data_IF_271375455298
#
_entry.id   IF_271375455298
#
_cell.length_a   1.000
_cell.length_b   1.000
_cell.length_c   1.000
_cell.angle_alpha   90.00
_cell.angle_beta   90.00
_cell.angle_gamma   90.00
#
_symmetry.space_group_name_H-M   'P 1'
#
loop_
_entity.id
_entity.type
_entity.pdbx_description
1 polymer ?
#
# COMPACT_ATOMS: atom_id res chain seq x y z
N UNK A 1 3.42 0.49 24.14
CA UNK A 1 3.43 1.52 24.38
C UNK A 1 4.24 2.70 24.72
N UNK A 2 6.02 1.68 25.59
CA UNK A 2 7.31 2.39 25.78
C UNK A 2 7.60 3.09 24.31
N UNK A 3 7.50 2.64 23.73
CA UNK A 3 7.84 3.72 21.92
C UNK A 3 7.15 4.36 21.57
N UNK A 4 5.65 4.73 21.89
CA UNK A 4 5.06 5.85 21.47
C UNK A 4 5.49 6.74 22.39
N UNK A 5 5.60 6.89 23.70
CA UNK A 5 5.48 7.56 24.97
C UNK A 5 6.99 8.67 24.42
N UNK A 6 7.78 7.50 24.17
CA UNK A 6 9.27 7.83 23.63
C UNK A 6 9.01 8.74 22.46
N UNK A 7 8.94 8.56 21.56
CA UNK A 7 8.10 9.61 20.56
C UNK A 7 8.06 10.81 20.97
N UNK A 8 6.39 10.58 21.54
CA UNK A 8 5.89 11.54 22.02
C UNK A 8 6.88 12.55 22.94
N UNK A 9 7.29 12.07 23.95
CA UNK A 9 8.24 12.97 24.18
C UNK A 9 9.82 13.94 23.79
N UNK A 10 10.46 13.10 22.39
CA UNK A 10 10.96 13.74 21.60
C UNK A 10 10.33 14.67 20.76
N UNK A 11 8.94 14.35 20.47
CA UNK A 11 8.18 15.03 19.72
C UNK A 11 8.06 16.72 20.55
N UNK A 12 8.04 16.78 21.52
CA UNK A 12 7.73 17.70 22.28
C UNK A 12 8.80 18.34 22.71
N UNK A 13 9.88 17.58 23.26
CA UNK A 13 11.29 18.53 23.58
C UNK A 13 13.02 18.66 22.36
N UNK A 14 13.34 19.90 22.48
CA UNK A 14 14.49 20.48 21.52
C UNK A 14 15.38 19.07 22.45
N UNK A 15 16.49 19.30 21.40
CA UNK A 15 17.70 18.51 21.33
C UNK A 15 18.23 18.81 22.93
N UNK A 16 18.09 19.90 23.37
CA UNK A 16 18.53 20.21 24.46
C UNK A 16 17.84 20.01 25.96
N UNK A 17 16.57 19.03 25.73
CA UNK A 17 15.78 18.32 26.58
C UNK A 17 14.91 19.76 27.18
N UNK A 18 14.43 20.73 26.79
CA UNK A 18 13.64 21.63 26.77
C UNK A 18 12.20 21.51 26.07
N UNK A 19 11.22 21.89 26.56
CA UNK A 19 9.75 21.59 26.03
C UNK A 19 9.92 22.48 25.02
N UNK A 20 9.46 22.27 24.00
CA UNK A 20 9.35 23.19 22.74
C UNK A 20 8.25 22.61 21.61
N UNK A 21 7.28 23.92 21.36
CA UNK A 21 6.30 23.62 20.40
C UNK A 21 6.73 23.60 19.16
N UNK A 22 8.07 23.69 19.23
CA UNK A 22 8.76 24.51 17.39
C UNK A 22 8.67 22.99 16.55
N UNK A 23 8.91 22.14 17.01
CA UNK A 23 8.45 20.67 16.26
C UNK A 23 6.98 20.22 15.88
N UNK A 24 6.46 20.95 16.68
CA UNK A 24 4.49 20.81 15.84
C UNK A 24 4.56 21.78 15.18
N UNK A 25 4.77 23.46 15.29
CA UNK A 25 4.87 24.31 14.56
C UNK A 25 5.56 23.75 13.02
N UNK A 26 6.78 23.13 12.95
CA UNK A 26 7.54 22.64 11.73
C UNK A 26 6.81 22.01 10.80
N UNK A 27 5.22 20.88 11.80
CA UNK A 27 4.41 20.07 10.63
C UNK A 27 3.74 20.75 9.76
N UNK A 28 3.15 22.27 10.44
CA UNK A 28 2.45 23.32 9.47
C UNK A 28 3.78 23.75 8.28
N UNK A 29 4.64 23.27 8.35
CA UNK A 29 5.36 23.77 6.86
C UNK A 29 4.66 23.42 6.01
N UNK A 30 5.11 23.75 4.47
CA UNK A 30 4.55 23.83 3.46
C UNK A 30 4.36 22.58 2.97
N UNK A 31 5.89 21.80 3.16
CA UNK A 31 6.70 20.48 2.36
C UNK A 31 5.91 19.74 3.20
N UNK A 32 5.45 19.63 4.48
CA UNK A 32 4.59 18.71 4.71
C UNK A 32 3.51 18.61 4.80
N UNK A 33 2.48 19.66 4.41
CA UNK A 33 1.03 19.90 4.03
C UNK A 33 0.94 19.34 2.87
N UNK A 34 2.03 19.19 1.68
CA UNK A 34 2.06 18.48 0.48
C UNK A 34 2.53 17.38 0.40
N UNK A 35 2.99 17.08 1.06
CA UNK A 35 3.33 15.48 1.64
C UNK A 35 2.34 14.50 1.93
N UNK A 36 1.56 15.23 3.23
CA UNK A 36 0.02 14.82 3.72
C UNK A 36 -1.05 14.72 2.60
N UNK A 37 -1.06 16.39 1.98
CA UNK A 37 -1.66 16.08 0.53
C UNK A 37 -1.57 14.77 -0.20
N UNK A 38 -0.46 14.39 -0.92
CA UNK A 38 -0.30 13.67 -1.45
C UNK A 38 -0.23 11.89 -0.70
N UNK A 39 0.30 11.55 0.54
CA UNK A 39 -0.37 11.28 1.10
C UNK A 39 -2.14 10.80 1.05
N UNK A 40 -2.54 11.44 1.18
CA UNK A 40 -3.94 11.21 1.23
C UNK A 40 -4.64 11.33 0.18
N UNK A 41 -4.06 11.56 -1.13
CA UNK A 41 -4.92 11.49 -2.40
C UNK A 41 -4.24 9.96 -3.19
N UNK A 42 -3.03 9.68 -2.47
CA UNK A 42 -2.69 7.56 -2.95
C UNK A 42 -4.00 7.35 -2.45
N UNK A 43 -4.11 7.78 -0.86
CA UNK A 43 -4.95 6.55 0.05
C UNK A 43 -6.62 6.59 -0.46
N UNK A 44 -7.13 7.71 -0.69
CA UNK A 44 -8.49 7.50 -1.35
C UNK A 44 -8.39 6.98 -2.96
N UNK A 45 -7.15 6.92 -3.70
CA UNK A 45 -7.06 6.38 -5.37
C UNK A 45 -6.88 5.01 -5.02
N UNK A 46 -6.32 4.67 -4.19
CA UNK A 46 -5.86 3.13 -3.47
C UNK A 46 -7.66 2.66 -2.91
N UNK A 47 -7.90 3.30 -2.00
CA UNK A 47 -8.74 2.86 -1.32
C UNK A 47 -10.14 2.46 -2.61
N UNK A 48 -10.49 3.60 -3.46
CA UNK A 48 -11.62 3.27 -4.72
C UNK A 48 -10.98 2.31 -5.71
N UNK A 49 -9.80 1.86 -6.09
CA UNK A 49 -9.18 1.08 -6.77
C UNK A 49 -9.87 -0.27 -5.96
N UNK A 50 -9.15 -1.01 -4.98
CA UNK A 50 -9.50 -1.84 -4.01
C UNK A 50 -10.87 -2.13 -4.20
N UNK A 51 -11.77 -0.98 -3.79
CA UNK A 51 -12.96 -1.84 -3.84
C UNK A 51 -13.86 -2.01 -5.06
N UNK A 52 -13.36 -1.20 -6.02
CA UNK A 52 -13.54 -1.40 -7.62
C UNK A 52 -13.40 -2.68 -7.83
N UNK A 53 -12.60 -3.19 -7.51
CA UNK A 53 -11.85 -4.92 -7.62
C UNK A 53 -12.51 -5.93 -6.82
N UNK A 54 -11.97 -5.45 -5.54
CA UNK A 54 -12.61 -6.16 -4.39
C UNK A 54 -13.84 -6.74 -4.25
N UNK A 55 -15.01 -6.04 -5.09
CA UNK A 55 -16.53 -5.91 -5.26
C UNK A 55 -16.97 -6.53 -5.80
N UNK A 56 -16.94 -6.69 -6.97
CA UNK A 56 -17.22 -7.43 -7.83
C UNK A 56 -16.61 -9.10 -7.94
N UNK A 57 -15.20 -8.96 -7.11
CA UNK A 57 -14.82 -10.31 -6.95
C UNK A 57 -15.25 -11.30 -5.83
N UNK A 58 -15.77 -10.41 -5.20
CA UNK A 58 -17.21 -10.59 -4.09
C UNK A 58 -18.10 -11.20 -4.28
N UNK A 59 -18.58 -10.45 -5.08
CA UNK A 59 -20.07 -10.89 -5.68
C UNK A 59 -19.86 -12.47 -6.35
N UNK A 60 -18.62 -12.38 -7.67
CA UNK A 60 -18.78 -13.38 -8.43
C UNK A 60 -18.77 -14.83 -7.41
N UNK A 61 -17.53 -14.72 -6.31
CA UNK A 61 -17.64 -15.65 -5.30
C UNK A 61 -18.67 -16.87 -4.45
N UNK A 62 -19.75 -15.32 -4.24
CA UNK A 62 -21.13 -15.56 -3.28
C UNK A 62 -21.98 -16.33 -4.51
N UNK A 63 -21.63 -15.59 -5.70
CA UNK A 63 -22.87 -16.40 -6.48
C UNK A 63 -22.70 -17.95 -6.71
N UNK A 64 -20.93 -18.28 -7.43
CA UNK A 64 -20.52 -19.64 -7.72
C UNK A 64 -20.42 -19.88 -6.59
N UNK A 65 -20.75 -19.91 -5.20
CA UNK A 65 -20.34 -20.71 -4.06
C UNK A 65 -19.00 -21.09 -3.91
N UNK A 66 -18.07 -20.64 -4.63
CA UNK A 66 -16.47 -20.93 -4.52
C UNK A 66 -16.26 -20.12 -2.86
N UNK A 67 -16.72 -19.53 -2.64
CA UNK A 67 -16.83 -18.53 -1.37
C UNK A 67 -16.95 -19.67 -0.10
N UNK A 68 -17.56 -20.85 -0.22
CA UNK A 68 -17.05 -22.07 0.81
C UNK A 68 -16.13 -22.80 0.47
N UNK A 69 -15.39 -22.42 -0.62
CA UNK A 69 -14.24 -23.48 -0.44
C UNK A 69 -13.41 -22.83 -0.23
N UNK A 70 -12.48 -23.10 1.06
CA UNK A 70 -11.60 -22.38 1.80
C UNK A 70 -10.49 -22.47 0.99
N UNK A 71 -10.20 -22.84 -0.41
CA UNK A 71 -9.35 -22.95 -0.85
C UNK A 71 -9.04 -21.69 -1.72
N UNK A 72 -10.05 -21.10 -2.15
CA UNK A 72 -9.89 -19.20 -2.58
C UNK A 72 -9.50 -18.75 -1.71
N UNK A 73 -10.20 -18.48 -0.46
CA UNK A 73 -9.83 -18.09 0.95
C UNK A 73 -8.16 -17.80 1.07
N UNK A 74 -7.54 -19.16 0.53
CA UNK A 74 -6.23 -19.32 1.02
C UNK A 74 -5.07 -19.11 -0.28
N UNK A 75 -5.74 -18.80 -1.34
CA UNK A 75 -4.83 -17.72 -1.91
C UNK A 75 -4.94 -16.76 -1.42
N UNK A 76 -5.63 -15.84 -1.23
CA UNK A 76 -5.96 -14.63 -0.70
C UNK A 76 -4.93 -14.37 0.64
N UNK A 77 -4.90 -15.04 1.49
CA UNK A 77 -4.21 -15.40 2.81
C UNK A 77 -2.63 -15.86 2.25
N UNK A 78 -2.34 -16.54 1.68
CA UNK A 78 -0.73 -16.87 1.19
C UNK A 78 -0.06 -15.61 0.94
N UNK A 79 -0.53 -14.49 0.61
CA UNK A 79 0.65 -13.54 0.06
C UNK A 79 0.91 -12.32 1.50
N UNK A 80 -0.59 -12.77 2.24
CA UNK A 80 -0.35 -12.20 3.69
C UNK A 80 0.91 -12.51 4.94
N UNK A 81 0.98 -13.93 4.57
CA UNK A 81 1.78 -14.29 5.34
C UNK A 81 3.40 -14.41 5.35
N UNK A 82 3.64 -13.78 3.63
CA UNK A 82 4.61 -13.49 3.80
C UNK A 82 5.13 -12.19 4.24
N UNK A 83 6.46 -12.26 4.58
CA UNK A 83 7.10 -10.84 5.11
C UNK A 83 7.07 -9.53 4.11
N UNK A 84 6.39 -8.22 5.23
CA UNK A 84 6.40 -7.11 3.97
C UNK A 84 7.89 -6.84 3.36
N UNK A 85 8.59 -7.21 3.94
CA UNK A 85 9.72 -6.49 3.33
C UNK A 85 10.23 -7.32 2.11
N UNK A 86 10.16 -8.87 2.49
CA UNK A 86 10.27 -9.78 0.77
C UNK A 86 9.40 -8.91 0.33
N UNK A 87 8.07 -8.99 0.22
CA UNK A 87 7.15 -8.56 -0.81
C UNK A 87 7.59 -7.23 -1.24
N UNK A 88 7.69 -6.19 -0.96
CA UNK A 88 8.59 -4.97 -1.01
C UNK A 88 9.62 -5.27 -2.32
N UNK A 89 10.21 -5.96 -1.37
CA UNK A 89 11.54 -6.16 -2.60
C UNK A 89 11.41 -6.93 -4.25
N UNK A 90 10.40 -7.74 -3.79
CA UNK A 90 9.75 -8.89 -4.81
C UNK A 90 9.18 -7.54 -5.98
N UNK A 91 8.21 -7.16 -5.71
CA UNK A 91 8.02 -5.82 -6.50
C UNK A 91 9.19 -5.00 -7.19
N UNK A 92 9.83 -4.13 -6.23
CA UNK A 92 10.90 -3.33 -6.76
C UNK A 92 11.69 -4.01 -7.92
N UNK A 93 12.40 -5.60 -7.75
CA UNK A 93 12.87 -6.36 -8.59
C UNK A 93 11.91 -6.62 -10.01
N UNK A 94 10.58 -5.96 -9.87
CA UNK A 94 9.85 -6.69 -10.90
C UNK A 94 9.77 -5.82 -11.77
N UNK A 95 9.68 -4.30 -10.95
CA UNK A 95 8.56 -3.26 -11.80
C UNK A 95 10.37 -2.33 -12.19
N UNK A 96 11.55 -2.52 -11.65
CA UNK A 96 12.83 -2.19 -11.78
C UNK A 96 12.88 -2.59 -13.46
N UNK A 97 14.08 -0.97 -13.73
CA UNK A 97 14.34 -0.83 -15.59
C UNK A 97 15.45 -2.32 -15.50
N UNK A 98 14.53 -3.17 -16.33
CA UNK A 98 15.64 -4.59 -16.73
C UNK A 98 14.58 -5.92 -16.04
N UNK A 99 13.82 -5.30 -15.12
CA UNK A 99 12.79 -6.50 -14.47
C UNK A 99 12.26 -7.23 -15.51
N UNK A 100 11.30 -8.44 -14.60
CA UNK A 100 10.90 -9.26 -15.47
C UNK A 100 9.48 -8.90 -16.31
N UNK A 101 9.30 -7.72 -15.86
CA UNK A 101 7.71 -6.93 -16.36
C UNK A 101 8.55 -6.14 -17.39
N UNK A 102 9.20 -5.64 -17.20
CA UNK A 102 10.22 -4.22 -18.42
C UNK A 102 10.15 -5.21 -19.56
N UNK A 103 10.72 -6.63 -19.47
CA UNK A 103 11.38 -7.73 -20.48
C UNK A 103 10.41 -8.14 -21.33
N UNK A 104 9.23 -8.18 -20.67
CA UNK A 104 8.25 -9.03 -20.97
C UNK A 104 7.56 -7.80 -22.05
N UNK A 105 7.01 -6.54 -21.28
CA UNK A 105 6.52 -5.21 -21.99
C UNK A 105 7.48 -5.00 -23.43
N UNK A 106 8.35 -5.06 -22.81
CA UNK A 106 9.64 -5.00 -23.80
C UNK A 106 9.22 -5.71 -25.64
N UNK A 107 9.26 -7.30 -25.02
CA UNK A 107 9.07 -8.45 -26.17
C UNK A 107 7.49 -8.21 -26.73
N UNK A 108 6.61 -7.94 -25.73
CA UNK A 108 4.98 -7.91 -26.35
C UNK A 108 5.14 -5.91 -27.19
N UNK A 109 6.49 -5.51 -27.39
CA UNK A 109 6.19 -3.88 -28.09
C UNK A 109 5.41 -2.77 -27.74
N UNK A 110 5.23 -3.66 -25.46
CA UNK A 110 4.70 -2.38 -25.21
C UNK A 110 5.38 -1.02 -25.26
N UNK A 111 4.61 0.24 -25.02
CA UNK A 111 5.91 1.41 -24.45
C UNK A 111 6.09 0.55 -23.29
N UNK A 112 7.33 0.56 -22.90
CA UNK A 112 8.47 0.14 -21.48
C UNK A 112 8.46 1.76 -20.66
N UNK A 113 7.36 1.96 -19.36
CA UNK A 113 7.45 2.95 -18.84
C UNK A 113 8.68 2.27 -17.33
N UNK A 114 9.59 2.97 -17.15
CA UNK A 114 10.21 2.85 -15.57
C UNK A 114 9.32 3.18 -15.29
N UNK A 115 8.61 2.63 -14.02
CA UNK A 115 7.06 2.63 -13.85
C UNK A 115 7.89 2.87 -11.79
N UNK A 116 9.23 2.13 -11.54
CA UNK A 116 9.73 2.57 -10.20
C UNK A 116 9.87 4.51 -9.58
N UNK A 117 9.14 4.56 -8.51
CA UNK A 117 9.43 5.60 -8.10
C UNK A 117 8.59 6.59 -8.76
N UNK A 118 7.28 6.31 -9.10
CA UNK A 118 6.47 7.00 -9.86
C UNK A 118 4.96 6.88 -8.75
N UNK A 119 4.10 7.07 -8.74
CA UNK A 119 2.96 7.14 -7.88
C UNK A 119 1.78 6.26 -8.19
N UNK A 120 2.09 5.53 -9.32
CA UNK A 120 1.46 4.08 -9.91
C UNK A 120 2.01 3.05 -9.35
N UNK A 121 3.37 3.19 -9.18
CA UNK A 121 3.96 1.69 -8.33
C UNK A 121 3.64 1.99 -7.35
N UNK A 122 3.74 3.13 -6.41
CA UNK A 122 2.96 3.14 -5.18
C UNK A 122 1.25 2.70 -4.81
N UNK A 123 0.49 3.11 -6.03
CA UNK A 123 -0.71 2.39 -5.83
C UNK A 123 -0.97 1.32 -6.17
N UNK A 124 -0.46 0.48 -6.70
CA UNK A 124 -0.52 -0.97 -7.18
C UNK A 124 0.37 -1.48 -6.27
N UNK A 125 1.30 -0.93 -5.56
CA UNK A 125 2.13 -2.14 -4.21
C UNK A 125 0.73 -1.73 -2.72
N UNK A 126 0.31 -0.76 -2.67
CA UNK A 126 -0.66 -0.71 -1.71
C UNK A 126 -2.06 -1.41 -2.17
N UNK A 127 -2.47 -1.57 -3.78
CA UNK A 127 -3.59 -2.40 -3.50
C UNK A 127 -3.32 -3.89 -4.05
N UNK A 128 -2.17 -4.62 -4.23
CA UNK A 128 -1.69 -5.93 -3.89
C UNK A 128 -1.25 -6.30 -1.86
N UNK A 129 -1.22 -5.08 -1.32
CA UNK A 129 -1.17 -5.27 0.00
C UNK A 129 -2.75 -5.00 0.36
N UNK A 130 -3.35 -3.91 0.57
CA UNK A 130 -4.65 -4.45 0.96
C UNK A 130 -6.31 -4.91 0.05
N UNK A 131 -5.71 -4.89 -1.17
CA UNK A 131 -6.70 -5.87 -1.43
C UNK A 131 -7.32 -7.09 -0.94
N UNK A 132 -6.59 -8.00 -0.04
CA UNK A 132 -7.13 -8.68 0.66
C UNK A 132 -8.27 -8.61 1.90
N UNK A 133 -7.47 -8.02 2.33
CA UNK A 133 -8.67 -7.20 3.62
C UNK A 133 -9.60 -6.81 3.42
N UNK A 134 -9.73 -5.82 1.92
CA UNK A 134 -10.77 -5.42 1.50
C UNK A 134 -12.03 -6.46 0.66
N UNK A 135 -11.17 -7.31 0.31
CA UNK A 135 -12.08 -8.80 -0.18
C UNK A 135 -12.68 -9.91 0.83
N UNK A 136 -12.04 -9.54 2.00
CA UNK A 136 -12.76 -10.62 3.16
C UNK A 136 -13.77 -9.63 3.67
N UNK A 137 -13.36 -8.40 3.70
CA UNK A 137 -14.38 -7.41 4.51
C UNK A 137 -15.93 -7.63 3.54
N UNK A 138 -15.45 -7.47 2.07
CA UNK A 138 -16.35 -7.33 1.20
C UNK A 138 -17.44 -8.79 1.19
N UNK A 139 -16.65 -10.12 1.57
CA UNK A 139 -17.31 -11.27 1.54
C UNK A 139 -18.20 -11.44 2.20
N UNK A 140 -18.16 -11.17 4.02
CA UNK A 140 -18.62 -10.79 5.22
C UNK A 140 -19.61 -10.04 5.11
N UNK A 141 -20.04 -9.39 4.42
CA UNK A 141 -21.33 -8.42 4.18
C UNK A 141 -22.19 -9.40 2.53
#
# INVERSE_FOLDING_TARGET
>A
VVPLLVIAWYGFTDRTGAFTLANVRAIASPEHLKALGLSLSLSIACTILCLLIAYPLAMILKKTGMGKKGFVVFIFILPMWMNFLLRTYAWLNLLDDGGILFNICRNLGLPTFSVVGTNAAIIMGMIYNFLPFMFFRCLTF
#
